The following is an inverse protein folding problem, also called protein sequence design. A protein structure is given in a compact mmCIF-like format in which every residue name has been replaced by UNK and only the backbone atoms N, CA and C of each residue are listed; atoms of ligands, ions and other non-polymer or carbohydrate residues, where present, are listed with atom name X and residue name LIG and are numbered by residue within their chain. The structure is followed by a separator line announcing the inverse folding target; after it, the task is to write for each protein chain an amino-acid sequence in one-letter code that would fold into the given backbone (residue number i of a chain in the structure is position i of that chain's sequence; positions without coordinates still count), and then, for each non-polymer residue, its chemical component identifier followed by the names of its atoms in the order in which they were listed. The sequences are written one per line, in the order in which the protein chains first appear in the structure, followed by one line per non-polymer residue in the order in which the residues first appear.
data_IF_312879785337
#
_entry.id   IF_312879785337
#
_cell.length_a   1.000
_cell.length_b   1.000
_cell.length_c   1.000
_cell.angle_alpha   90.00
_cell.angle_beta   90.00
_cell.angle_gamma   90.00
#
_symmetry.space_group_name_H-M   'P 1'
#
loop_
_entity.id
_entity.type
_entity.pdbx_description
1 polymer ?
#
# COMPACT_ATOMS: atom_id res chain seq x y z
N UNK A 1 -6.45 6.77 15.27
CA UNK A 1 -5.03 6.51 15.08
C UNK A 1 -4.61 5.43 15.52
N UNK A 2 -3.96 4.81 14.80
CA UNK A 2 -2.97 3.52 15.49
C UNK A 2 -2.11 3.93 17.05
N UNK A 3 -2.39 3.83 17.76
CA UNK A 3 -1.32 3.57 18.76
C UNK A 3 0.01 3.36 18.34
N UNK A 4 1.07 4.15 18.77
CA UNK A 4 2.46 4.47 18.75
C UNK A 4 2.99 3.12 18.91
N UNK A 5 3.02 2.41 20.67
CA UNK A 5 3.14 1.66 21.00
C UNK A 5 3.21 0.25 20.02
N UNK A 6 1.76 0.17 19.11
CA UNK A 6 1.21 -0.53 18.75
C UNK A 6 2.63 -1.07 17.43
N UNK A 7 2.58 0.04 17.14
CA UNK A 7 3.35 0.49 15.73
C UNK A 7 4.81 0.14 16.23
N UNK A 8 5.33 0.38 17.22
CA UNK A 8 6.76 0.18 18.17
C UNK A 8 7.07 -1.33 17.86
N UNK A 9 5.51 -2.47 18.50
CA UNK A 9 5.51 -3.60 18.74
C UNK A 9 5.96 -4.18 17.06
N UNK A 10 4.92 -3.51 16.30
CA UNK A 10 5.35 -4.06 15.22
C UNK A 10 6.54 -3.88 14.44
N UNK A 11 7.13 -3.12 15.24
CA UNK A 11 8.76 -3.15 14.10
C UNK A 11 9.40 -4.26 14.98
N UNK A 12 9.33 -4.14 16.13
CA UNK A 12 10.26 -5.48 16.83
C UNK A 12 9.92 -6.71 16.42
N UNK A 13 8.57 -6.90 16.28
CA UNK A 13 8.24 -8.36 15.22
C UNK A 13 8.33 -8.51 13.90
N UNK A 14 9.00 -7.50 13.44
CA UNK A 14 9.20 -7.46 11.76
C UNK A 14 10.71 -7.27 11.60
N UNK A 15 11.50 -7.51 12.65
CA UNK A 15 12.63 -7.87 12.43
C UNK A 15 13.43 -9.00 11.89
N UNK A 16 14.40 -8.73 11.06
CA UNK A 16 14.80 -9.72 10.38
C UNK A 16 13.70 -10.19 9.33
N UNK A 17 12.42 -9.34 8.97
CA UNK A 17 11.91 -9.86 7.81
C UNK A 17 11.07 -8.63 6.98
N UNK A 18 10.94 -7.38 7.47
CA UNK A 18 10.86 -6.66 6.99
C UNK A 18 12.08 -5.44 6.20
N UNK A 19 12.36 -4.93 5.38
CA UNK A 19 14.05 -4.06 5.52
C UNK A 19 13.77 -2.65 5.94
N UNK A 20 14.72 -2.59 6.48
CA UNK A 20 14.80 -0.84 6.78
C UNK A 20 14.88 -0.06 5.12
N UNK A 21 13.82 0.56 4.43
CA UNK A 21 14.07 0.66 3.20
C UNK A 21 14.86 2.04 3.15
N UNK A 22 15.34 2.36 2.36
CA UNK A 22 16.12 3.65 1.47
C UNK A 22 15.47 4.54 1.49
N UNK A 23 15.68 5.99 2.03
CA UNK A 23 15.22 7.22 2.11
C UNK A 23 16.21 7.68 0.67
N UNK A 24 15.90 8.41 -0.53
CA UNK A 24 16.50 8.78 -1.55
C UNK A 24 15.92 9.98 -2.17
N UNK A 25 16.71 11.19 -1.92
CA UNK A 25 16.72 12.43 -2.92
C UNK A 25 16.52 12.32 -4.14
N UNK A 26 15.34 12.65 -5.00
CA UNK A 26 14.93 12.54 -6.50
C UNK A 26 15.67 14.27 -6.96
N UNK A 27 16.41 13.69 -7.50
CA UNK A 27 17.25 14.89 -8.66
C UNK A 27 15.98 15.19 -9.63
N UNK A 28 15.39 16.13 -9.27
CA UNK A 28 14.43 16.82 -9.95
C UNK A 28 14.13 18.21 -10.02
N UNK A 29 14.00 18.80 -11.12
CA UNK A 29 13.99 20.61 -11.00
C UNK A 29 12.55 21.28 -10.88
N UNK A 30 12.47 20.89 -9.37
CA UNK A 30 10.97 21.32 -8.75
C UNK A 30 11.50 22.60 -7.36
N UNK A 31 10.60 23.41 -7.22
CA UNK A 31 10.69 23.95 -6.66
C UNK A 31 10.98 23.23 -4.35
N UNK A 32 10.23 22.00 -4.78
CA UNK A 32 10.59 21.21 -3.53
C UNK A 32 11.43 20.40 -3.82
N UNK A 33 12.12 19.81 -2.61
CA UNK A 33 13.10 19.00 -2.40
C UNK A 33 12.20 17.85 -1.94
N UNK A 34 11.88 16.80 -3.05
CA UNK A 34 11.67 15.49 -3.30
C UNK A 34 12.34 14.51 -2.60
N UNK A 35 12.02 13.45 -1.76
CA UNK A 35 12.71 12.11 -1.20
C UNK A 35 11.45 11.46 -1.64
N UNK A 36 12.31 9.95 -1.60
CA UNK A 36 12.03 8.97 -2.35
C UNK A 36 11.62 7.70 -1.01
N UNK A 37 10.63 7.10 -0.64
CA UNK A 37 10.41 5.84 0.53
C UNK A 37 10.48 4.54 -0.23
N UNK A 38 11.27 3.81 -0.68
CA UNK A 38 11.50 2.91 -1.81
C UNK A 38 10.99 1.55 -1.02
N UNK A 39 9.89 1.85 -0.71
CA UNK A 39 8.96 0.03 0.09
C UNK A 39 9.30 -1.00 -1.38
N UNK A 40 9.24 -0.23 -2.48
CA UNK A 40 9.31 -1.64 -3.64
C UNK A 40 10.66 -2.33 -3.34
N UNK A 41 11.79 -2.22 -2.72
CA UNK A 41 12.77 -2.83 -2.53
C UNK A 41 12.53 -3.77 -1.59
N UNK A 42 11.71 -3.74 -0.54
CA UNK A 42 10.64 -5.04 -0.06
C UNK A 42 11.13 -6.66 -0.80
N UNK A 43 11.49 -7.48 0.45
CA UNK A 43 11.44 -9.02 -0.37
C UNK A 43 10.27 -8.75 -1.56
N UNK A 44 9.06 -8.87 -0.81
CA UNK A 44 7.78 -9.20 -2.10
C UNK A 44 7.32 -8.13 -2.83
N UNK A 45 8.48 -7.20 -3.25
CA UNK A 45 8.77 -6.00 -3.41
C UNK A 45 7.74 -5.11 -3.37
N UNK A 46 7.04 -4.60 -2.14
CA UNK A 46 5.72 -4.15 -1.63
C UNK A 46 5.78 -3.94 -0.44
N UNK A 47 5.10 -2.80 0.61
CA UNK A 47 5.09 -2.72 1.92
C UNK A 47 4.30 -3.64 1.72
N UNK A 48 3.59 -4.39 1.42
CA UNK A 48 2.92 -4.92 1.94
C UNK A 48 2.95 -6.52 2.88
N UNK A 49 4.76 -6.80 2.85
CA UNK A 49 5.15 -7.42 3.99
C UNK A 49 5.36 -6.82 5.06
N UNK A 50 4.88 -5.90 5.80
CA UNK A 50 5.03 -5.23 6.90
C UNK A 50 3.98 -5.31 7.54
N UNK A 51 2.67 -4.97 6.92
CA UNK A 51 1.45 -4.89 7.80
C UNK A 51 1.10 -6.89 7.28
N UNK A 52 1.57 -7.59 6.63
CA UNK A 52 0.99 -9.01 6.39
C UNK A 52 1.64 -9.52 7.47
N UNK A 53 3.31 -9.73 7.81
CA UNK A 53 4.12 -9.81 8.38
C UNK A 53 3.76 -9.31 10.30
N UNK A 54 3.43 -8.09 10.36
CA UNK A 54 3.10 -8.05 11.86
C UNK A 54 1.93 -8.32 12.13
N UNK A 55 0.69 -8.99 11.29
CA UNK A 55 -0.20 -9.49 11.43
C UNK A 55 -0.06 -11.12 12.13
N UNK A 56 0.78 -11.36 11.34
CA UNK A 56 0.99 -13.39 11.53
C UNK A 56 2.26 -13.24 12.57
N UNK A 57 3.25 -12.17 13.19
CA UNK A 57 4.50 -11.95 13.87
C UNK A 57 3.72 -11.62 15.15
N UNK A 58 2.52 -10.88 15.28
CA UNK A 58 1.78 -11.03 16.36
C UNK A 58 0.55 -11.99 16.82
N UNK A 59 -0.25 -12.79 16.05
CA UNK A 59 -1.17 -13.55 16.20
C UNK A 59 0.08 -14.77 17.20
N UNK A 60 -1.36 -15.01 17.81
CA UNK A 60 -0.89 -16.55 19.18
C UNK A 60 -0.67 -17.56 17.89
N UNK A 61 -0.18 -18.84 18.60
CA UNK A 61 -0.68 -19.93 18.39
C UNK A 61 -1.83 -20.34 17.69
N UNK A 62 -3.22 -20.60 18.62
CA UNK A 62 -4.13 -20.61 19.04
C UNK A 62 -4.97 -19.89 17.35
N UNK A 63 -4.68 -18.81 16.98
CA UNK A 63 -4.90 -18.25 16.14
C UNK A 63 -4.75 -18.94 14.54
N UNK A 64 -3.09 -19.11 14.78
CA UNK A 64 -2.35 -19.72 13.62
C UNK A 64 -2.44 -21.15 13.31
N UNK A 65 -3.14 -21.71 14.27
CA UNK A 65 -3.02 -23.42 14.01
C UNK A 65 -3.62 -23.67 13.20
N UNK A 66 -4.23 -23.38 12.46
CA UNK A 66 -5.36 -23.22 11.18
C UNK A 66 -4.34 -23.03 9.91
N UNK A 67 -3.10 -22.44 10.16
CA UNK A 67 -2.61 -21.27 9.36
C UNK A 67 -3.14 -19.89 8.86
N UNK A 68 -3.04 -19.38 7.97
CA UNK A 68 -3.18 -18.17 7.51
C UNK A 68 -4.09 -17.91 6.22
N UNK A 69 -5.10 -16.69 6.16
CA UNK A 69 -5.76 -16.75 5.12
C UNK A 69 -5.90 -15.07 4.66
N UNK A 70 -6.33 -14.80 3.27
CA UNK A 70 -6.72 -13.75 3.41
C UNK A 70 -7.16 -13.58 1.63
N UNK A 71 -8.26 -12.41 1.45
CA UNK A 71 -8.92 -12.11 0.05
C UNK A 71 -8.06 -11.37 -0.91
N UNK A 72 -7.46 -11.59 -1.92
CA UNK A 72 -6.22 -10.54 -2.66
C UNK A 72 -5.78 -11.44 -3.46
N UNK A 73 -5.97 -10.95 -5.11
CA UNK A 73 -4.78 -11.19 -5.68
C UNK A 73 -3.74 -10.59 -6.11
N UNK A 74 -3.53 -9.23 -5.31
CA UNK A 74 -2.13 -8.38 -5.42
C UNK A 74 -0.90 -8.49 -4.41
N UNK A 75 -0.28 -7.73 -4.03
CA UNK A 75 0.82 -7.39 -2.77
C UNK A 75 0.76 -8.06 -1.76
N UNK A 76 -1.00 -7.95 -0.89
CA UNK A 76 -0.70 -8.57 -0.25
C UNK A 76 -1.22 -9.88 -0.13
N UNK A 77 -1.22 -10.63 -1.17
CA UNK A 77 -1.39 -11.88 -1.49
C UNK A 77 0.18 -12.20 -1.65
N UNK A 78 1.12 -12.02 -1.66
CA UNK A 78 2.73 -12.42 -1.95
C UNK A 78 3.15 -11.73 -0.51
N UNK A 79 2.92 -10.62 0.03
CA UNK A 79 3.51 -10.67 1.25
C UNK A 79 3.11 -11.78 2.18
N UNK A 80 1.60 -12.15 2.39
CA UNK A 80 1.31 -13.00 3.20
C UNK A 80 1.90 -14.45 2.95
N UNK A 81 1.99 -15.05 1.68
CA UNK A 81 2.21 -15.96 1.40
C UNK A 81 3.87 -15.89 1.79
N UNK A 82 4.21 -15.20 1.51
CA UNK A 82 6.32 -14.88 2.00
C UNK A 82 6.34 -15.29 3.18
N UNK A 83 5.45 -14.66 3.97
CA UNK A 83 5.59 -14.61 5.69
C UNK A 83 5.57 -15.85 6.34
N UNK A 84 4.02 -16.41 5.82
CA UNK A 84 3.85 -17.68 6.28
C UNK A 84 4.74 -18.84 5.86
N UNK A 85 5.37 -18.40 4.42
CA UNK A 85 6.17 -19.69 3.93
C UNK A 85 7.59 -19.49 5.50
N UNK A 86 7.68 -18.61 5.47
CA UNK A 86 9.07 -18.70 6.54
C UNK A 86 9.14 -19.27 8.02
N UNK A 87 7.62 -19.03 8.26
CA UNK A 87 7.15 -19.13 9.49
C UNK A 87 6.29 -21.18 9.43
N UNK A 88 6.76 -22.09 8.08
CA UNK A 88 6.17 -23.15 8.31
C UNK A 88 4.39 -22.93 8.33
N UNK A 89 3.92 -22.28 7.99
CA UNK A 89 2.52 -21.82 7.65
C UNK A 89 1.54 -21.98 6.50
N UNK A 90 0.55 -22.97 6.74
CA UNK A 90 -0.44 -22.59 5.16
C UNK A 90 -0.43 -20.83 5.08
N UNK A 91 0.03 -20.87 4.09
CA UNK A 91 -1.04 -19.46 3.45
C UNK A 91 -2.59 -19.65 2.27
N UNK A 92 -3.44 -19.69 2.74
CA UNK A 92 -4.45 -20.04 1.48
C UNK A 92 -5.08 -19.02 1.41
N UNK A 93 -5.11 -18.53 -0.17
CA UNK A 93 -5.75 -16.79 -0.58
C UNK A 93 -6.47 -17.53 -1.39
N UNK A 94 -7.83 -16.49 -1.42
CA UNK A 94 -9.10 -16.20 -2.28
C UNK A 94 -8.68 -15.82 -3.37
N UNK A 95 -8.81 -15.94 -4.72
CA UNK A 95 -8.74 -14.74 -5.46
C UNK A 95 -10.06 -14.92 -6.50
N UNK A 96 -10.16 -13.66 -7.15
CA UNK A 96 -11.16 -13.75 -8.37
C UNK A 96 -10.96 -15.10 -9.44
N UNK A 97 -11.78 -15.49 -10.12
CA UNK A 97 -11.50 -16.60 -11.19
C UNK A 97 -11.18 -15.96 -12.24
N UNK A 98 -11.31 -14.52 -12.36
CA UNK A 98 -10.67 -13.40 -13.62
C UNK A 98 -9.42 -13.05 -13.22
N UNK A 99 -8.53 -13.30 -12.25
CA UNK A 99 -7.03 -13.00 -11.71
C UNK A 99 -6.29 -13.34 -13.00
N UNK A 100 -5.25 -12.22 -13.28
CA UNK A 100 -4.24 -12.44 -13.93
C UNK A 100 -3.05 -13.88 -13.52
N UNK A 101 -2.95 -14.26 -14.70
CA UNK A 101 -1.99 -15.60 -14.34
C UNK A 101 -0.65 -15.11 -13.52
N UNK A 102 0.07 -14.03 -14.21
CA UNK A 102 0.92 -13.92 -13.92
C UNK A 102 0.79 -13.56 -12.12
N UNK A 103 0.00 -12.62 -11.35
CA UNK A 103 -0.38 -12.39 -10.21
C UNK A 103 -0.74 -13.76 -9.36
N UNK A 104 -0.89 -15.00 -10.20
CA UNK A 104 -1.38 -16.29 -9.50
C UNK A 104 0.42 -17.09 -9.36
N UNK A 105 0.45 -16.73 -10.50
CA UNK A 105 2.37 -17.53 -10.82
C UNK A 105 3.12 -16.95 -9.44
N UNK A 106 2.70 -15.49 -8.84
CA UNK A 106 3.85 -14.51 -8.11
C UNK A 106 3.07 -15.02 -6.66
N UNK A 107 2.19 -15.24 -6.46
CA UNK A 107 1.61 -15.63 -4.77
C UNK A 107 1.88 -17.48 -4.92
N UNK A 108 1.84 -18.74 -6.31
CA UNK A 108 2.33 -19.81 -6.02
C UNK A 108 4.32 -19.60 -5.75
N UNK A 109 4.54 -18.85 -6.28
CA UNK A 109 6.44 -18.60 -5.88
C UNK A 109 6.56 -18.50 -4.20
N UNK A 110 5.78 -17.81 -3.77
CA UNK A 110 5.87 -17.45 -2.43
C UNK A 110 5.09 -18.21 -1.17
N UNK A 111 4.86 -19.65 -2.00
CA UNK A 111 4.06 -20.59 -1.38
C UNK A 111 2.81 -20.70 -1.10
N UNK A 112 1.86 -19.69 -1.45
CA UNK A 112 0.79 -19.71 -0.75
C UNK A 112 -0.26 -20.53 -2.10
N UNK A 113 -1.33 -21.28 -1.53
CA UNK A 113 -2.30 -21.81 -1.98
C UNK A 113 -3.17 -21.02 -2.21
N UNK A 114 -3.39 -21.01 -3.73
CA UNK A 114 -4.59 -20.05 -4.50
C UNK A 114 -5.69 -21.03 -4.55
N UNK A 115 -7.04 -20.25 -4.29
CA UNK A 115 -8.58 -20.97 -4.64
C UNK A 115 -9.25 -19.69 -5.33
N UNK A 116 -9.56 -20.07 -6.51
CA UNK A 116 -10.19 -19.61 -7.33
C UNK A 116 -11.18 -19.29 -7.25
N UNK A 117 -12.55 -18.35 -7.47
CA UNK A 117 -13.79 -17.91 -7.38
C UNK A 117 -14.40 -17.06 -8.03
N UNK A 118 -15.88 -17.42 -8.24
CA UNK A 118 -16.20 -15.55 -8.44
C UNK A 118 -16.24 -14.48 -7.88
N UNK A 119 -16.39 -13.63 -8.62
CA UNK A 119 -16.32 -12.30 -7.90
C UNK A 119 -16.91 -12.13 -6.35
N UNK A 120 -18.18 -12.27 -6.87
CA UNK A 120 -18.94 -12.23 -5.50
C UNK A 120 -18.72 -12.95 -4.58
N UNK A 121 -17.89 -14.15 -4.29
CA UNK A 121 -17.77 -15.27 -3.86
C UNK A 121 -16.09 -14.46 -3.22
N UNK A 122 -15.43 -14.24 -4.08
CA UNK A 122 -14.09 -12.95 -3.20
C UNK A 122 -14.16 -12.20 -2.60
N UNK A 123 -15.54 -11.17 -2.72
CA UNK A 123 -15.89 -10.13 -2.13
C UNK A 123 -16.61 -10.30 -0.66
N UNK A 124 -17.19 -11.60 -0.62
CA UNK A 124 -18.12 -12.32 0.43
C UNK A 124 -16.71 -12.35 1.54
N UNK A 125 -15.58 -13.40 0.66
CA UNK A 125 -14.71 -14.10 1.40
C UNK A 125 -13.80 -12.23 2.10
N UNK A 126 -13.88 -11.34 1.44
CA UNK A 126 -13.33 -9.91 2.05
C UNK A 126 -14.01 -9.62 3.37
N UNK A 127 -15.74 -9.34 3.18
CA UNK A 127 -16.21 -8.96 3.85
C UNK A 127 -16.06 -9.37 5.46
N UNK A 128 -16.43 -11.11 5.00
CA UNK A 128 -17.03 -11.47 6.21
C UNK A 128 -15.61 -12.44 7.15
N UNK A 129 -14.69 -12.18 6.01
CA UNK A 129 -13.32 -12.25 6.93
C UNK A 129 -13.43 -13.95 7.21
N UNK A 130 -13.45 -14.63 6.30
CA UNK A 130 -13.71 -16.30 6.36
C UNK A 130 -13.88 -16.64 4.87
N UNK A 131 -13.23 -18.05 4.40
CA UNK A 131 -14.05 -18.65 3.66
C UNK A 131 -14.26 -19.76 3.67
N UNK A 132 -15.49 -20.50 3.39
CA UNK A 132 -16.00 -22.05 4.15
C UNK A 132 -15.11 -23.06 3.60
N UNK A 133 -15.19 -23.95 5.05
CA UNK A 133 -14.06 -24.97 4.85
C UNK A 133 -12.45 -23.98 4.79
N UNK A 134 -12.06 -23.27 5.00
CA UNK A 134 -10.85 -22.90 5.39
C UNK A 134 -10.31 -22.27 7.01
N UNK A 135 -10.05 -22.94 8.19
CA UNK A 135 -9.49 -22.60 8.98
C UNK A 135 -8.46 -21.81 9.06
N UNK A 136 -8.40 -20.59 9.84
CA UNK A 136 -7.52 -19.89 10.11
C UNK A 136 -7.41 -18.42 10.30
N UNK A 137 -6.17 -17.64 10.39
CA UNK A 137 -6.70 -16.09 10.61
C UNK A 137 -6.75 -16.08 9.35
N UNK A 138 -7.60 -14.83 9.63
CA UNK A 138 -7.97 -13.78 8.23
C UNK A 138 -7.03 -12.75 8.79
N UNK A 139 -6.55 -12.41 7.61
CA UNK A 139 -5.68 -10.97 7.61
C UNK A 139 -6.18 -9.92 6.70
N UNK A 140 -7.31 -9.28 7.31
CA UNK A 140 -7.67 -8.48 6.16
C UNK A 140 -6.33 -7.61 5.34
N UNK A 141 -6.63 -7.40 3.70
CA UNK A 141 -6.05 -6.61 3.15
C UNK A 141 -5.45 -4.89 3.82
N UNK A 142 -6.19 -4.38 4.43
CA UNK A 142 -6.59 -3.04 4.86
C UNK A 142 -6.72 -2.37 6.02
N UNK A 143 -7.79 -3.25 6.80
CA UNK A 143 -9.24 -2.89 7.67
C UNK A 143 -8.07 -4.11 9.23
N UNK A 144 -7.09 -4.14 8.99
CA UNK A 144 -6.99 -5.17 10.30
C UNK A 144 -5.60 -3.98 11.13
N UNK A 145 -6.02 -3.64 12.50
CA UNK A 145 -5.45 -2.91 13.54
C UNK A 145 -3.41 -3.36 13.21
N UNK A 146 -3.61 -4.82 13.01
CA UNK A 146 -2.06 -5.20 12.80
C UNK A 146 -1.60 -5.05 11.35
N UNK A 147 -2.11 -5.16 10.34
CA UNK A 147 -1.73 -4.90 9.39
C UNK A 147 -1.50 -3.08 8.98
N UNK A 148 -2.32 -2.53 9.85
CA UNK A 148 -2.38 -0.47 9.83
C UNK A 148 -0.85 -0.46 10.37
N UNK A 149 -0.82 -1.06 12.10
CA UNK A 149 0.60 -1.02 12.75
C UNK A 149 1.58 -0.86 12.00
N UNK A 150 1.69 -2.51 11.29
CA UNK A 150 2.83 -2.68 10.64
C UNK A 150 3.52 -1.87 9.61
N UNK A 151 2.48 -1.70 8.65
CA UNK A 151 2.30 -0.36 7.97
C UNK A 151 3.53 1.18 8.30
N UNK A 152 2.96 1.34 9.70
CA UNK A 152 3.41 2.51 10.52
C UNK A 152 5.00 2.65 10.58
N UNK A 153 5.06 1.20 10.58
CA UNK A 153 6.98 1.27 11.06
C UNK A 153 7.61 2.25 10.08
N UNK A 154 7.30 2.13 8.54
CA UNK A 154 7.18 3.26 7.80
C UNK A 154 7.80 4.64 8.38
N UNK A 155 6.65 4.99 8.98
CA UNK A 155 6.36 6.48 9.65
C UNK A 155 7.93 6.41 10.77
N UNK A 156 8.23 5.01 11.33
CA UNK A 156 9.33 5.34 12.30
C UNK A 156 10.08 5.68 11.88
N UNK A 157 10.56 4.94 10.55
CA UNK A 157 11.44 4.88 9.70
C UNK A 157 12.19 6.48 9.20
N UNK A 158 11.02 6.99 8.54
CA UNK A 158 10.99 8.41 8.26
C UNK A 158 11.59 9.24 9.22
N UNK A 159 10.85 9.33 10.35
CA UNK A 159 11.15 9.94 11.51
C UNK A 159 12.78 10.04 11.89
N UNK A 160 13.20 8.91 11.64
CA UNK A 160 14.54 8.25 11.78
C UNK A 160 15.44 8.75 10.67
N UNK A 161 15.41 8.59 9.44
CA UNK A 161 16.09 8.71 8.35
C UNK A 161 16.10 10.97 7.96
N UNK A 162 15.34 11.24 8.25
CA UNK A 162 15.15 12.57 7.55
C UNK A 162 14.47 13.41 9.20
N UNK A 163 15.46 14.30 9.29
CA UNK A 163 15.43 14.88 10.47
C UNK A 163 14.67 16.26 10.45
N UNK A 164 13.62 16.81 9.34
CA UNK A 164 12.79 17.82 8.85
C UNK A 164 12.30 17.58 7.56
N UNK A 165 11.13 16.97 7.67
CA UNK A 165 10.45 17.35 6.41
C UNK A 165 9.18 18.23 6.84
N UNK A 166 8.18 18.62 5.49
CA UNK A 166 7.04 19.00 5.52
C UNK A 166 5.58 18.38 5.74
N UNK A 167 5.97 17.23 4.63
CA UNK A 167 4.58 16.38 3.91
C UNK A 167 5.31 15.31 3.54
N UNK A 168 4.33 14.04 3.41
CA UNK A 168 4.28 12.94 3.27
C UNK A 168 3.24 12.25 2.15
N UNK A 169 3.29 12.44 1.04
CA UNK A 169 2.97 11.98 -0.08
C UNK A 169 2.67 10.42 -0.27
N UNK A 170 1.30 9.44 0.05
CA UNK A 170 1.32 8.39 0.11
C UNK A 170 -0.11 7.92 -0.63
N UNK A 171 0.15 6.90 -1.40
CA UNK A 171 -0.77 5.99 -2.42
C UNK A 171 -1.52 5.58 -2.01
N UNK A 172 -2.97 5.51 -2.16
CA UNK A 172 -4.16 5.23 -1.32
C UNK A 172 -5.00 4.49 -2.32
N UNK A 173 -5.20 3.46 -1.55
CA UNK A 173 -6.12 2.43 -1.92
C UNK A 173 -7.23 2.06 -0.86
N UNK A 174 -7.26 1.47 -0.01
CA UNK A 174 -7.98 0.87 1.16
C UNK A 174 -7.56 1.57 2.36
N UNK A 175 -6.60 2.56 1.99
CA UNK A 175 -6.12 3.41 2.80
C UNK A 175 -4.96 2.89 4.27
N UNK A 176 -5.31 2.01 4.28
CA UNK A 176 -4.64 1.10 5.47
C UNK A 176 -2.75 1.84 5.74
N UNK A 177 -1.95 1.92 4.61
CA UNK A 177 -0.78 2.51 4.28
C UNK A 177 -1.21 3.75 4.82
N UNK A 178 -2.00 4.83 4.90
CA UNK A 178 -1.58 6.24 5.18
C UNK A 178 -2.14 6.21 6.74
N UNK A 179 -2.71 5.40 7.05
CA UNK A 179 -3.37 5.50 8.30
C UNK A 179 -2.14 4.69 9.61
N UNK A 180 -1.46 3.81 8.71
CA UNK A 180 -0.17 3.60 9.47
C UNK A 180 0.91 4.75 9.32
N UNK A 181 1.63 5.35 8.52
CA UNK A 181 2.22 5.76 8.18
C UNK A 181 1.72 7.45 9.46
N UNK A 182 0.96 7.78 9.07
CA UNK A 182 0.67 9.02 9.49
C UNK A 182 -0.16 8.63 11.00
N UNK A 183 -0.36 7.64 11.45
CA UNK A 183 -0.41 7.56 12.96
C UNK A 183 1.18 7.79 13.59
N UNK A 184 2.60 7.22 12.68
CA UNK A 184 3.74 7.31 13.20
C UNK A 184 4.02 8.32 13.61
N UNK A 185 3.81 9.26 12.52
CA UNK A 185 4.76 10.38 12.19
C UNK A 185 4.08 11.47 13.00
N UNK A 186 2.22 11.82 12.66
CA UNK A 186 1.76 12.61 13.75
C UNK A 186 1.55 12.41 15.46
N UNK A 187 2.21 11.25 15.42
CA UNK A 187 2.64 11.40 17.14
C UNK A 187 4.27 11.95 17.50
N UNK A 188 5.01 11.57 16.51
CA UNK A 188 6.53 11.97 16.73
C UNK A 188 6.16 13.40 16.29
N UNK A 189 5.54 13.82 14.99
CA UNK A 189 5.96 15.45 14.54
C UNK A 189 4.52 15.81 14.34
N UNK A 190 3.72 16.29 14.99
CA UNK A 190 2.31 16.57 14.70
C UNK A 190 1.52 17.86 13.61
N UNK A 191 3.03 18.29 13.50
CA UNK A 191 3.39 19.58 12.41
C UNK A 191 3.28 18.96 10.38
N UNK A 192 3.77 18.00 10.69
CA UNK A 192 3.97 17.03 9.45
C UNK A 192 2.67 16.97 8.79
N UNK A 193 2.24 17.65 6.89
CA UNK A 193 1.02 17.16 6.79
C UNK A 193 1.03 16.29 5.95
N UNK A 194 -0.23 15.73 5.80
CA UNK A 194 -0.19 14.11 4.99
C UNK A 194 -1.55 14.56 3.77
N UNK A 195 -0.77 13.57 2.77
CA UNK A 195 -1.45 13.67 1.56
C UNK A 195 -2.01 12.63 1.23
N UNK A 196 -3.29 12.17 0.73
CA UNK A 196 -3.51 10.60 -0.12
C UNK A 196 -3.00 10.89 -1.25
N UNK A 197 -2.33 10.05 -2.05
CA UNK A 197 -3.04 9.94 -4.11
C UNK A 197 -3.67 8.76 -4.46
N UNK A 198 -4.47 8.69 -5.13
CA UNK A 198 -5.12 8.22 -5.95
C UNK A 198 -5.66 8.21 -7.04
N UNK A 199 -5.68 7.45 -8.49
CA UNK A 199 -5.78 7.21 -9.77
C UNK A 199 -7.10 8.05 -10.24
N UNK A 200 -6.89 9.11 -11.16
CA UNK A 200 -8.35 9.34 -11.19
C UNK A 200 -9.58 8.88 -11.89
N UNK A 201 -9.02 7.53 -11.76
CA UNK A 201 -9.54 6.45 -12.47
C UNK A 201 -10.45 6.11 -11.12
N UNK A 202 -10.45 6.07 -10.08
CA UNK A 202 -11.07 5.24 -8.62
C UNK A 202 -10.39 6.33 -7.30
N UNK A 203 -10.99 7.78 -7.52
CA UNK A 203 -10.70 8.24 -6.54
C UNK A 203 -11.49 9.07 -5.13
N UNK A 204 -11.89 8.17 -4.85
CA UNK A 204 -13.01 8.57 -3.36
C UNK A 204 -12.84 9.38 -1.90
N UNK A 205 -11.39 9.39 -2.16
CA UNK A 205 -10.89 9.97 -1.02
C UNK A 205 -10.72 11.67 -1.43
N UNK A 206 -9.92 11.82 -2.44
CA UNK A 206 -9.98 13.30 -3.54
C UNK A 206 -11.48 13.57 -3.72
N UNK A 207 -12.21 12.47 -4.18
CA UNK A 207 -13.99 13.40 -4.05
C UNK A 207 -14.33 13.80 -3.04
N UNK A 208 -14.05 13.06 -1.51
CA UNK A 208 -14.54 13.29 -0.12
C UNK A 208 -14.04 14.55 0.42
N UNK A 209 -12.79 14.98 0.16
CA UNK A 209 -12.46 16.08 0.33
C UNK A 209 -12.65 17.43 -0.54
N UNK A 210 -12.89 16.94 -2.14
CA UNK A 210 -13.67 17.93 -2.25
C UNK A 210 -14.75 18.63 -1.89
N UNK A 211 -15.57 17.29 -1.88
CA UNK A 211 -17.11 17.35 -0.74
C UNK A 211 -17.35 17.96 0.27
N UNK A 212 -16.32 18.85 1.13
CA UNK A 212 -16.32 19.47 2.38
C UNK A 212 -16.04 17.69 3.76
N UNK A 213 -15.89 17.02 2.62
CA UNK A 213 -15.51 15.94 3.93
C UNK A 213 -16.47 14.49 4.41
N UNK A 214 -17.82 15.04 3.55
CA UNK A 214 -18.76 14.28 3.43
C UNK A 214 -18.21 12.59 2.46
N UNK A 215 -17.87 11.50 2.77
CA UNK A 215 -17.94 10.45 2.47
C UNK A 215 -18.49 10.32 1.03
N UNK A 216 -18.03 10.33 -0.27
CA UNK A 216 -18.50 10.26 -1.68
C UNK A 216 -17.82 9.15 -2.51
N UNK A 217 -18.87 8.58 -2.91
CA UNK A 217 -18.54 7.43 -3.92
C UNK A 217 -18.07 7.81 -5.41
N UNK A 218 -17.38 7.31 -6.18
CA UNK A 218 -16.91 7.65 -7.41
C UNK A 218 -16.91 6.41 -8.19
N UNK A 219 -17.52 6.83 -9.31
CA UNK A 219 -17.11 6.01 -10.74
C UNK A 219 -15.35 5.51 -10.64
N UNK A 220 -15.80 3.99 -10.75
CA UNK A 220 -13.90 3.15 -11.12
C UNK A 220 -14.39 2.38 -12.04
N UNK A 221 -12.91 3.09 -12.89
CA UNK A 221 -12.45 2.10 -13.87
C UNK A 221 -10.85 1.82 -13.95
N UNK A 222 -11.21 0.49 -14.19
CA UNK A 222 -9.95 -0.36 -14.12
C UNK A 222 -8.70 0.11 -14.98
N UNK A 223 -7.47 0.07 -14.53
CA UNK A 223 -6.19 0.22 -15.33
C UNK A 223 -5.50 -0.01 -14.96
N UNK A 224 -4.24 0.45 -15.06
CA UNK A 224 -2.23 -0.18 -14.80
C UNK A 224 -2.06 0.22 -13.50
N UNK A 225 -2.99 1.01 -12.69
CA UNK A 225 -2.74 1.37 -11.16
C UNK A 225 -4.10 0.44 -10.65
N UNK A 226 -3.60 -0.92 -10.41
CA UNK A 226 -4.21 -2.57 -10.36
C UNK A 226 -4.41 -2.00 -8.58
N UNK A 227 -2.83 -1.83 -8.19
CA UNK A 227 -2.99 -1.65 -6.66
C UNK A 227 -3.63 -0.15 -5.54
N UNK A 228 -4.25 0.52 -6.31
CA UNK A 228 -4.64 1.75 -5.78
C UNK A 228 -5.61 1.93 -6.27
N UNK A 229 -6.78 2.79 -5.56
CA UNK A 229 -8.19 3.27 -6.58
C UNK A 229 -8.97 2.36 -6.06
N UNK A 230 -10.47 2.81 -5.78
CA UNK A 230 -11.70 2.46 -5.60
C UNK A 230 -13.08 3.03 -5.94
N UNK A 231 -14.05 2.41 -5.61
CA UNK A 231 -15.31 2.90 -6.05
C UNK A 231 -16.01 3.67 -4.58
N UNK A 232 -15.62 3.13 -3.35
CA UNK A 232 -15.95 3.74 -2.26
C UNK A 232 -14.53 3.75 -1.59
N UNK A 233 -14.90 4.62 0.22
CA UNK A 233 -13.99 4.55 1.31
C UNK A 233 -14.68 3.28 1.98
N UNK A 234 -13.20 2.63 2.68
CA UNK A 234 -13.72 1.83 3.92
C UNK A 234 -13.73 2.74 5.28
N UNK A 235 -15.27 2.16 5.55
CA UNK A 235 -15.65 3.14 6.43
C UNK A 235 -15.02 3.01 7.60
N UNK A 236 -14.37 2.09 8.03
CA UNK A 236 -13.32 1.31 9.96
C UNK A 236 -11.92 2.21 9.20
N UNK A 237 -11.64 2.18 8.17
CA UNK A 237 -9.87 2.59 7.55
C UNK A 237 -10.31 4.26 7.49
N UNK A 238 -11.19 4.62 6.28
CA UNK A 238 -11.48 6.17 6.39
C UNK A 238 -11.85 7.09 7.98
N UNK A 239 -12.16 6.42 8.85
CA UNK A 239 -12.82 6.86 10.23
C UNK A 239 -11.19 7.01 10.91
N UNK A 240 -10.12 6.26 10.24
CA UNK A 240 -9.06 6.77 11.00
C UNK A 240 -8.15 7.49 9.93
N UNK A 241 -7.94 7.22 9.43
CA UNK A 241 -7.58 8.28 7.56
C UNK A 241 -8.06 9.55 7.47
N UNK A 242 -8.81 9.61 7.67
CA UNK A 242 -9.62 11.42 7.36
C UNK A 242 -9.34 12.39 8.66
N UNK A 243 -8.97 12.32 9.70
CA UNK A 243 -8.10 12.46 11.12
C UNK A 243 -6.97 13.01 10.96
N UNK A 244 -6.37 12.50 10.09
CA UNK A 244 -4.86 12.51 10.11
C UNK A 244 -4.45 13.21 8.52
N UNK A 245 -5.17 13.00 7.08
CA UNK A 245 -4.86 13.48 6.40
C UNK A 245 -5.21 15.22 6.02
N UNK A 246 -4.42 16.10 5.60
CA UNK A 246 -4.60 17.36 4.92
C UNK A 246 -5.02 17.67 3.71
N UNK A 247 -5.65 16.60 2.82
CA UNK A 247 -5.99 16.44 1.74
C UNK A 247 -5.92 15.60 0.66
N UNK A 248 -6.08 15.51 -0.12
CA UNK A 248 -6.41 14.50 -0.90
C UNK A 248 -6.05 15.04 -2.76
N UNK A 249 -5.14 14.02 -3.59
CA UNK A 249 -5.18 14.33 -5.11
C UNK A 249 -5.49 13.08 -5.84
N UNK A 250 -5.71 13.26 -6.92
CA UNK A 250 -6.29 12.55 -8.01
C UNK A 250 -5.47 13.00 -9.35
N UNK A 251 -4.28 12.19 -9.61
CA UNK A 251 -3.48 12.72 -10.72
C UNK A 251 -4.41 11.92 -11.95
N UNK A 252 -3.69 12.07 -12.86
CA UNK A 252 -4.25 11.23 -14.21
C UNK A 252 -3.15 10.23 -14.69
N UNK A 253 -3.63 9.50 -15.41
CA UNK A 253 -2.90 7.65 -15.78
C UNK A 253 -2.13 8.47 -16.49
N UNK A 254 -1.94 9.57 -17.32
CA UNK A 254 -0.35 10.12 -17.73
C UNK A 254 0.71 11.19 -16.84
N UNK A 255 0.09 11.66 -15.98
CA UNK A 255 0.70 12.27 -14.40
C UNK A 255 1.61 10.66 -13.95
N UNK A 256 0.86 9.57 -14.07
CA UNK A 256 1.15 8.67 -13.59
C UNK A 256 2.19 7.73 -13.92
N UNK A 257 2.24 7.45 -15.43
CA UNK A 257 3.44 6.96 -16.71
C UNK A 257 4.12 7.64 -16.48
N UNK A 258 4.13 9.38 -16.50
CA UNK A 258 5.22 9.83 -16.44
C UNK A 258 6.22 10.33 -14.84
N UNK A 259 5.63 10.04 -13.99
CA UNK A 259 6.14 9.52 -12.59
C UNK A 259 6.78 8.09 -12.97
N UNK A 260 6.31 7.11 -13.34
CA UNK A 260 6.80 5.81 -13.34
C UNK A 260 7.99 6.04 -13.92
N UNK A 261 7.82 6.72 -15.11
CA UNK A 261 9.56 6.52 -16.09
C UNK A 261 10.57 7.49 -15.25
N UNK A 262 10.26 8.67 -14.79
CA UNK A 262 11.10 9.57 -13.94
C UNK A 262 11.56 8.54 -13.16
N UNK A 263 11.10 8.18 -11.77
CA UNK A 263 11.40 7.07 -10.92
C UNK A 263 12.25 6.06 -11.99
N UNK A 264 12.29 5.66 -12.55
CA UNK A 264 13.14 4.89 -13.41
C UNK A 264 14.29 5.32 -13.74
N UNK A 265 14.02 6.77 -14.37
CA UNK A 265 15.43 7.04 -15.00
C UNK A 265 16.15 7.57 -14.12
N UNK A 266 15.82 8.52 -13.11
CA UNK A 266 16.59 9.05 -11.94
C UNK A 266 17.02 7.70 -10.89
N UNK A 267 16.29 6.95 -10.37
CA UNK A 267 16.64 6.24 -9.24
C UNK A 267 17.12 4.95 -10.11
N UNK A 268 16.97 3.96 -10.98
CA UNK A 268 16.78 2.65 -11.49
C UNK A 268 16.33 1.72 -10.87
N UNK A 269 15.13 2.24 -9.74
CA UNK A 269 14.59 1.49 -9.58
C UNK A 269 13.19 1.40 -10.35
N UNK A 270 12.17 0.73 -10.59
CA UNK A 270 10.88 0.42 -11.19
C UNK A 270 10.18 0.40 -10.09
N UNK A 271 8.62 1.76 -10.21
CA UNK A 271 7.72 1.29 -9.90
C UNK A 271 6.60 0.70 -10.49
N UNK A 272 5.35 0.19 -9.58
CA UNK A 272 4.26 -0.09 -10.22
C UNK A 272 3.00 1.30 -10.39
N UNK A 273 2.69 1.39 -11.41
CA UNK A 273 1.53 2.65 -11.47
C UNK A 273 1.21 2.97 -10.15
N UNK A 274 0.26 1.70 -8.69
CA UNK A 274 0.50 2.62 -7.23
C UNK A 274 1.40 3.25 -6.93
N UNK A 275 2.79 2.61 -6.87
CA UNK A 275 4.15 2.75 -6.49
C UNK A 275 4.36 4.25 -7.37
N UNK A 276 3.73 4.63 -8.12
CA UNK A 276 4.15 6.03 -8.56
C UNK A 276 3.07 7.43 -8.45
N UNK A 277 2.25 6.66 -7.85
CA UNK A 277 0.94 8.09 -7.50
C UNK A 277 1.62 9.06 -6.64
N UNK A 278 2.16 8.86 -5.97
CA UNK A 278 2.98 9.87 -4.39
C UNK A 278 3.84 10.90 -4.88
N UNK A 279 4.63 10.60 -5.80
CA UNK A 279 5.34 11.54 -6.73
C UNK A 279 4.56 12.06 -7.96
N UNK A 280 3.61 11.03 -9.11
CA UNK A 280 2.60 11.97 -9.87
C UNK A 280 1.87 13.20 -8.93
N UNK A 281 1.28 13.06 -7.50
CA UNK A 281 0.27 13.89 -6.70
C UNK A 281 1.59 15.46 -6.53
N UNK A 282 2.54 15.10 -6.01
CA UNK A 282 3.82 15.91 -5.44
C UNK A 282 4.09 16.82 -6.77
N UNK A 283 4.60 16.19 -7.93
CA UNK A 283 4.87 16.84 -8.85
C UNK A 283 4.13 18.24 -9.27
N UNK A 284 2.77 18.35 -9.36
CA UNK A 284 1.50 19.12 -9.41
C UNK A 284 0.88 19.83 -8.79
N UNK A 285 1.68 19.69 -7.40
CA UNK A 285 0.59 20.26 -6.66
C UNK A 285 1.40 20.63 -5.26
N UNK A 286 1.08 21.86 -4.87
CA UNK A 286 2.05 22.74 -3.37
C UNK A 286 1.86 21.80 -2.19
N UNK A 287 2.55 20.44 -2.16
CA UNK A 287 2.48 20.22 -1.31
C UNK A 287 3.60 20.48 0.63
N UNK A 288 4.86 21.22 -0.40
CA UNK A 288 5.73 21.88 0.89
C UNK A 288 6.46 22.09 0.33
N UNK A 289 8.03 22.15 1.24
CA UNK A 289 9.27 22.28 0.17
C UNK A 289 10.01 21.33 0.71
N UNK A 290 10.15 20.48 1.58
CA UNK A 290 10.76 19.10 1.45
C UNK A 290 9.50 17.70 2.00
N UNK A 291 9.38 16.92 0.88
CA UNK A 291 8.39 16.24 0.46
C UNK A 291 8.70 14.83 0.70
N UNK A 292 8.02 13.69 1.46
CA UNK A 292 8.22 12.40 0.85
C UNK A 292 7.53 11.95 0.68
N UNK A 293 7.63 11.26 -0.84
CA UNK A 293 6.98 10.44 -1.70
C UNK A 293 6.94 8.99 -1.37
N UNK A 294 5.67 8.04 -0.76
CA UNK A 294 5.85 6.87 -0.39
C UNK A 294 6.31 6.15 -2.05
N UNK A 295 6.94 5.41 -2.27
CA UNK A 295 7.10 4.67 -3.30
C UNK A 295 6.62 2.90 -3.35
N UNK A 296 5.26 2.84 -3.16
CA UNK A 296 5.00 1.78 -2.23
C UNK A 296 4.85 0.45 -3.03
N UNK A 297 5.27 0.16 -4.41
CA UNK A 297 5.61 -1.36 -4.28
C UNK A 297 6.20 -1.31 -5.79
N UNK A 298 6.46 -1.99 -6.56
CA UNK A 298 6.95 -2.49 -7.84
C UNK A 298 6.98 -3.66 -8.85
N UNK A 299 5.60 -4.40 -8.70
CA UNK A 299 4.83 -5.23 -8.83
C UNK A 299 4.40 -5.19 -10.23
N UNK A 300 4.82 -4.42 -11.18
CA UNK A 300 4.23 -4.13 -12.28
C UNK A 300 4.45 -5.23 -13.50
N UNK A 301 3.55 -5.26 -14.28
CA UNK A 301 3.78 -6.35 -14.98
C UNK A 301 4.37 -6.10 -16.32
N UNK A 302 5.56 -6.84 -17.05
CA UNK A 302 6.21 -6.42 -17.96
C UNK A 302 6.53 -5.18 -19.21
N UNK A 303 4.75 -5.85 -19.65
CA UNK A 303 4.24 -5.44 -21.08
C UNK A 303 3.58 -4.27 -20.78
N UNK A 304 3.34 -4.07 -19.45
CA UNK A 304 2.58 -2.58 -19.25
C UNK A 304 3.91 -1.78 -18.70
N UNK A 305 4.70 -2.12 -18.13
CA UNK A 305 6.52 -1.26 -17.87
C UNK A 305 6.76 -0.75 -19.28
N UNK A 306 7.29 -1.81 -20.34
CA UNK A 306 7.72 -1.72 -21.66
C UNK A 306 7.03 -0.62 -22.72
N UNK A 307 5.76 -0.56 -22.33
CA UNK A 307 4.76 0.55 -22.94
C UNK A 307 4.92 2.34 -22.38
N UNK A 308 5.27 2.04 -20.83
CA UNK A 308 5.13 3.23 -20.00
C UNK A 308 6.86 3.45 -20.59
N UNK A 309 7.53 3.05 -21.10
CA UNK A 309 9.37 2.99 -21.00
C UNK A 309 9.23 3.35 -22.52
N UNK A 310 7.97 3.32 -23.43
CA UNK A 310 8.05 3.77 -24.61
C UNK A 310 7.63 4.93 -24.98
N UNK A 311 6.90 5.26 -23.51
CA UNK A 311 6.34 7.25 -23.64
C UNK A 311 4.75 6.76 -24.08
N UNK A 312 4.36 5.76 -23.81
CA UNK A 312 2.64 5.57 -23.51
C UNK A 312 2.19 5.80 -22.78
N UNK A 313 0.63 5.86 -22.40
CA UNK A 313 -0.18 5.68 -21.69
C UNK A 313 -1.07 4.41 -21.38
N UNK A 314 -0.86 3.32 -20.91
CA UNK A 314 -1.32 1.68 -21.35
C UNK A 314 -3.25 2.19 -20.28
#
# INVERSE_FOLDING_TARGET
MIPLDEIRRAREALDGVALRTPLVRLDVDTDAEIWLKLELLQPVRSFKIRGAGSAVLQATDEELAGGVLTASAGNMAQGLAYVARDRGLTATIVVPDHAPQTKIDAIERYGGRVIKVPYDEWWNTMVTGGYPGVDGLFVHPVADDRVMAGNGTIGLELVEQLDDFDAVVVPYGGGGLVAGIASAVKALRPEVRFYSSEPATGAPAAATFAAGGTPTGVEYQPSFVDGSGSRELIPRVWEHASRLLDGAFAPTLDQVSAAVRLIAERTRVIPEGAGALALAAALDNDVGRKVVCVVSGGNIDLSVLARILGGETP
#
